data_IF_879743770782
#
_entry.id   IF_879743770782
#
_cell.length_a   1.000
_cell.length_b   1.000
_cell.length_c   1.000
_cell.angle_alpha   90.00
_cell.angle_beta   90.00
_cell.angle_gamma   90.00
#
_symmetry.space_group_name_H-M   'P 1'
#
loop_
_entity.id
_entity.type
_entity.pdbx_description
1 polymer ?
#
# COMPACT_ATOMS: atom_id res chain seq x y z
N UNK A 1 4.01 -28.71 -13.05
CA UNK A 1 4.06 -27.47 -13.28
C UNK A 1 5.69 -26.99 -12.44
N UNK A 2 6.55 -26.47 -13.28
CA UNK A 2 7.75 -25.78 -12.15
C UNK A 2 7.37 -24.78 -11.51
N UNK A 3 7.88 -24.54 -10.26
CA UNK A 3 7.98 -23.28 -9.37
C UNK A 3 8.68 -22.19 -10.27
N UNK A 4 7.60 -20.80 -10.01
CA UNK A 4 8.10 -19.80 -10.75
C UNK A 4 8.12 -18.64 -9.61
N UNK A 5 8.89 -18.05 -9.91
CA UNK A 5 9.00 -16.64 -8.72
C UNK A 5 7.27 -16.22 -8.92
N UNK A 6 6.86 -16.01 -10.04
CA UNK A 6 4.79 -15.45 -10.01
C UNK A 6 4.13 -16.12 -9.16
N UNK A 7 4.50 -17.61 -9.25
CA UNK A 7 3.46 -18.83 -8.60
C UNK A 7 3.81 -18.33 -6.68
N UNK A 8 4.87 -18.71 -6.55
CA UNK A 8 5.08 -17.87 -5.25
C UNK A 8 4.20 -16.84 -5.14
N UNK A 9 4.69 -16.00 -5.30
CA UNK A 9 3.60 -14.27 -5.51
C UNK A 9 2.44 -14.30 -5.15
N UNK A 10 1.96 -15.24 -6.27
CA UNK A 10 0.31 -15.03 -6.25
C UNK A 10 -0.48 -16.26 -5.39
N UNK A 11 0.56 -17.48 -4.89
CA UNK A 11 0.02 -17.88 -3.82
C UNK A 11 0.11 -17.02 -2.12
N UNK A 12 1.59 -16.67 -2.35
CA UNK A 12 1.38 -16.04 -1.10
C UNK A 12 0.56 -14.74 -0.62
N UNK A 13 -0.22 -14.31 -2.02
CA UNK A 13 -1.08 -13.20 -1.72
C UNK A 13 -2.43 -14.13 -1.33
N UNK A 14 -2.82 -14.84 -2.00
CA UNK A 14 -3.86 -15.68 -1.59
C UNK A 14 -3.58 -16.47 -0.04
N UNK A 15 -2.22 -16.79 0.19
CA UNK A 15 -2.57 -17.30 2.10
C UNK A 15 -2.82 -16.15 2.39
N UNK A 16 -2.33 -14.57 2.02
CA UNK A 16 -2.61 -13.17 2.86
C UNK A 16 -3.74 -12.74 3.09
N UNK A 17 -4.76 -13.02 2.05
CA UNK A 17 -5.87 -12.68 1.58
C UNK A 17 -6.96 -13.68 2.62
N UNK A 18 -6.28 -14.95 2.66
CA UNK A 18 -7.47 -15.92 3.61
C UNK A 18 -7.07 -15.79 4.59
N UNK A 19 -5.71 -15.70 5.28
CA UNK A 19 -5.24 -15.89 6.60
C UNK A 19 -4.13 -14.31 7.32
N UNK A 20 -4.13 -13.35 6.69
CA UNK A 20 -3.43 -12.64 6.93
C UNK A 20 -1.71 -12.58 7.13
N UNK A 21 -1.28 -11.91 7.20
CA UNK A 21 0.18 -11.50 7.63
C UNK A 21 0.75 -12.24 7.90
N UNK A 22 0.27 -12.87 9.48
CA UNK A 22 0.59 -13.61 10.86
C UNK A 22 0.93 -14.47 10.33
N UNK A 23 -0.16 -15.50 9.29
CA UNK A 23 -0.11 -16.82 8.95
C UNK A 23 1.00 -16.69 8.05
N UNK A 24 1.14 -15.78 7.19
CA UNK A 24 2.05 -15.73 6.43
C UNK A 24 3.77 -15.95 6.21
N UNK A 25 3.68 -17.54 6.03
CA UNK A 25 5.40 -18.20 6.36
C UNK A 25 5.94 -19.03 5.51
N UNK A 26 7.35 -19.04 4.76
CA UNK A 26 7.93 -19.62 4.05
C UNK A 26 7.63 -21.25 4.07
N UNK A 27 7.41 -21.77 5.45
CA UNK A 27 6.87 -23.55 5.34
C UNK A 27 5.62 -23.28 4.83
N UNK A 28 4.59 -22.41 5.59
CA UNK A 28 3.05 -21.89 4.92
C UNK A 28 3.13 -22.33 3.87
N UNK A 29 3.42 -21.35 2.81
CA UNK A 29 3.92 -21.08 1.24
C UNK A 29 4.30 -22.52 0.68
N UNK A 30 5.40 -22.70 1.07
CA UNK A 30 5.87 -24.39 0.95
C UNK A 30 4.93 -25.31 0.73
N UNK A 31 4.45 -25.61 1.78
CA UNK A 31 3.68 -26.41 1.86
C UNK A 31 2.33 -26.29 1.16
N UNK A 32 1.86 -24.96 1.04
CA UNK A 32 0.73 -24.90 -0.12
C UNK A 32 1.06 -25.14 -1.71
N UNK A 33 2.19 -24.77 -1.79
CA UNK A 33 2.75 -24.87 -3.17
C UNK A 33 2.72 -26.38 -3.76
N UNK A 34 2.81 -27.36 -2.35
CA UNK A 34 3.62 -28.64 -2.68
C UNK A 34 4.93 -28.58 -2.64
N UNK A 35 5.53 -27.90 -2.30
CA UNK A 35 7.20 -27.94 -2.28
C UNK A 35 7.52 -27.95 -1.56
N UNK A 36 9.25 -28.24 -1.01
CA UNK A 36 10.40 -28.35 0.01
C UNK A 36 10.40 -26.62 0.39
N UNK A 37 10.74 -26.02 1.81
CA UNK A 37 10.49 -25.22 1.47
C UNK A 37 12.09 -24.65 1.23
N UNK A 38 13.45 -25.24 0.45
CA UNK A 38 14.35 -25.11 0.12
C UNK A 38 14.45 -24.76 -1.14
N UNK A 39 13.14 -25.01 -1.71
CA UNK A 39 12.65 -24.56 -3.34
C UNK A 39 12.38 -23.55 -3.73
N UNK A 40 11.78 -23.00 -2.61
CA UNK A 40 11.17 -21.56 -2.80
C UNK A 40 12.85 -20.40 -2.51
N UNK A 41 13.67 -20.53 -1.84
CA UNK A 41 14.88 -19.77 -1.73
C UNK A 41 16.01 -19.89 -3.29
N UNK A 42 15.49 -20.31 -3.77
CA UNK A 42 16.06 -20.33 -5.93
C UNK A 42 15.08 -19.25 -6.34
N UNK A 43 14.31 -18.59 -5.77
CA UNK A 43 13.31 -17.65 -6.18
C UNK A 43 13.54 -16.39 -5.57
N UNK A 44 12.66 -16.69 -4.03
CA UNK A 44 13.36 -15.76 -3.34
C UNK A 44 13.74 -16.09 -1.66
N UNK A 45 14.51 -15.17 -1.68
CA UNK A 45 16.01 -15.69 -0.50
C UNK A 45 15.77 -15.82 0.84
N UNK A 46 14.02 -15.19 1.16
CA UNK A 46 13.89 -14.82 2.77
C UNK A 46 12.72 -14.30 2.50
N UNK A 47 12.02 -14.29 3.67
CA UNK A 47 10.46 -13.73 4.62
C UNK A 47 10.16 -11.97 3.75
N UNK A 48 11.28 -10.96 3.88
CA UNK A 48 11.82 -10.09 3.61
C UNK A 48 11.46 -9.57 1.94
N UNK A 49 12.09 -10.62 1.04
CA UNK A 49 12.47 -10.31 -0.26
C UNK A 49 10.66 -10.86 -0.50
N UNK A 50 10.06 -11.82 -0.05
CA UNK A 50 8.64 -12.16 -0.71
C UNK A 50 7.70 -10.68 -0.01
N UNK A 51 7.78 -9.77 1.57
CA UNK A 51 6.91 -8.91 1.32
C UNK A 51 7.16 -7.69 0.70
N UNK A 52 8.29 -7.52 -0.37
CA UNK A 52 8.72 -6.44 -0.78
C UNK A 52 8.31 -6.54 -2.19
N UNK A 53 8.31 -7.90 -2.75
CA UNK A 53 7.27 -8.86 -4.08
C UNK A 53 6.06 -8.33 -3.90
N UNK A 54 5.41 -8.65 -3.08
CA UNK A 54 4.27 -8.60 -2.48
C UNK A 54 3.63 -7.45 -2.55
N UNK A 55 4.34 -6.44 -1.91
CA UNK A 55 4.38 -5.06 -1.82
C UNK A 55 3.77 -4.49 -3.52
N UNK A 56 4.93 -4.96 -4.09
CA UNK A 56 4.62 -4.41 -5.66
C UNK A 56 3.51 -5.18 -6.31
N UNK A 57 3.40 -6.35 -6.26
CA UNK A 57 1.75 -6.54 -6.70
C UNK A 57 0.19 -6.12 -5.96
N UNK A 58 0.92 -6.22 -4.80
CA UNK A 58 -0.49 -5.00 -3.98
C UNK A 58 -0.78 -3.89 -4.63
N UNK A 59 0.34 -3.33 -5.15
CA UNK A 59 0.53 -1.58 -5.21
C UNK A 59 0.14 -1.58 -7.56
N UNK A 60 0.68 -2.73 -8.02
CA UNK A 60 0.54 -2.86 -9.31
C UNK A 60 -0.79 -1.84 -9.86
N UNK A 61 -1.93 -2.02 -9.46
CA UNK A 61 -2.84 -1.08 -9.91
C UNK A 61 -2.78 0.40 -10.01
N UNK A 62 -2.01 0.91 -9.04
CA UNK A 62 -1.84 2.09 -8.58
C UNK A 62 -1.40 2.92 -9.62
N UNK A 63 -2.12 3.87 -9.87
CA UNK A 63 -1.26 4.70 -11.38
C UNK A 63 -1.06 6.46 -10.80
N UNK A 64 -0.11 6.14 -10.59
CA UNK A 64 0.77 7.84 -10.38
C UNK A 64 0.98 8.12 -11.49
N UNK A 65 0.05 9.50 -11.91
CA UNK A 65 0.41 10.14 -13.52
C UNK A 65 -0.40 11.17 -13.62
N UNK A 66 -0.22 12.02 -14.66
CA UNK A 66 -1.24 13.19 -14.99
C UNK A 66 -1.81 12.93 -15.64
N UNK A 67 -3.24 13.09 -15.83
CA UNK A 67 -4.44 13.46 -17.06
C UNK A 67 -4.63 14.65 -16.78
N UNK A 68 -4.33 15.80 -17.44
CA UNK A 68 -5.02 16.69 -17.50
C UNK A 68 -4.98 18.13 -16.53
N UNK A 69 -3.98 18.81 -16.38
CA UNK A 69 -3.57 20.03 -16.02
C UNK A 69 -3.61 20.18 -14.63
N UNK A 70 -4.40 18.73 -13.94
CA UNK A 70 -4.41 19.35 -12.34
C UNK A 70 -3.83 18.41 -11.46
N UNK A 71 -2.75 18.92 -11.23
CA UNK A 71 -1.61 18.14 -10.19
C UNK A 71 -2.40 17.63 -8.75
N UNK A 72 -3.08 18.71 -7.88
CA UNK A 72 -3.54 18.46 -6.79
C UNK A 72 -5.24 17.20 -6.93
N UNK A 73 -5.68 17.47 -7.91
CA UNK A 73 -6.48 16.43 -8.52
C UNK A 73 -5.40 14.57 -8.95
N UNK A 74 -4.60 14.58 -9.56
CA UNK A 74 -3.75 13.44 -9.57
C UNK A 74 -3.32 13.15 -8.74
N UNK A 75 -3.16 14.04 -7.57
CA UNK A 75 -2.74 13.55 -6.03
C UNK A 75 -3.61 12.58 -5.14
N UNK A 76 -4.95 13.70 -5.26
CA UNK A 76 -6.22 13.11 -4.33
C UNK A 76 -7.08 11.55 -4.99
N UNK A 77 -6.74 11.29 -6.43
CA UNK A 77 -6.58 9.81 -7.31
C UNK A 77 -6.02 9.15 -7.13
N UNK A 78 -4.30 9.79 -6.79
CA UNK A 78 -3.69 8.82 -6.82
C UNK A 78 -3.73 8.15 -5.17
N UNK A 79 -3.81 9.37 -4.30
CA UNK A 79 -4.13 8.43 -2.98
C UNK A 79 -5.53 7.48 -2.46
N UNK A 80 -6.62 7.59 -3.34
CA UNK A 80 -7.62 6.97 -3.53
C UNK A 80 -7.40 5.76 -4.39
N UNK A 81 -6.54 5.41 -5.50
CA UNK A 81 -6.04 4.07 -5.96
C UNK A 81 -5.36 3.30 -4.93
N UNK A 82 -4.59 3.54 -4.56
CA UNK A 82 -3.41 3.45 -3.35
C UNK A 82 -4.26 2.91 -2.02
N UNK A 83 -5.45 3.60 -1.53
CA UNK A 83 -6.49 3.10 -0.64
C UNK A 83 -6.76 1.73 -1.01
N UNK A 84 -7.50 2.14 -2.17
CA UNK A 84 -8.63 0.50 -2.60
C UNK A 84 -7.93 -0.60 -3.16
N UNK A 85 -6.09 -0.17 -3.66
CA UNK A 85 -5.49 -1.56 -3.97
C UNK A 85 -5.10 -2.33 -2.51
N UNK A 86 -4.79 -0.99 -1.44
CA UNK A 86 -4.39 -1.48 0.26
C UNK A 86 -5.74 -1.86 0.52
N UNK A 87 -6.79 -1.81 0.29
CA UNK A 87 -7.96 -2.46 0.92
C UNK A 87 -8.18 -3.68 0.68
N UNK A 88 -8.11 -3.74 -0.78
CA UNK A 88 -8.41 -5.06 -1.72
C UNK A 88 -7.35 -6.65 -1.22
N UNK A 89 -7.20 -6.28 -0.26
CA UNK A 89 -5.84 -7.18 0.17
C UNK A 89 -6.12 -7.06 2.26
N UNK A 90 -6.11 -8.17 2.41
CA UNK A 90 -6.13 -8.22 4.08
C UNK A 90 -4.78 -8.02 4.32
N UNK A 91 -4.09 -7.14 5.59
CA UNK A 91 -3.46 -6.86 5.96
C UNK A 91 -2.57 -6.07 4.97
N UNK A 92 -3.08 -5.88 3.75
CA UNK A 92 -2.02 -5.14 2.55
C UNK A 92 -1.62 -3.27 3.19
N UNK A 93 -1.84 -3.28 4.33
CA UNK A 93 -1.21 -1.91 4.81
C UNK A 93 -0.12 -2.32 5.30
N UNK A 94 -0.75 -2.66 6.49
CA UNK A 94 1.20 -3.85 7.09
C UNK A 94 2.13 -4.38 6.09
N UNK A 95 1.75 -5.03 4.83
CA UNK A 95 2.33 -5.91 4.09
C UNK A 95 3.61 -3.99 3.13
N UNK A 96 2.60 -3.65 2.84
CA UNK A 96 3.50 -2.62 2.44
C UNK A 96 4.30 -1.54 3.14
N UNK A 97 3.96 -1.35 4.55
CA UNK A 97 4.57 -0.22 5.34
C UNK A 97 5.94 -1.10 5.82
N UNK A 98 5.55 -2.44 5.99
CA UNK A 98 7.38 -3.26 6.14
C UNK A 98 8.35 -2.98 5.07
N UNK A 99 7.20 -3.27 3.10
CA UNK A 99 8.19 -3.57 2.39
C UNK A 99 9.13 -1.71 2.18
N UNK A 100 8.45 -0.88 2.46
CA UNK A 100 8.96 0.70 2.02
C UNK A 100 9.77 0.87 3.57
N UNK A 101 9.79 -0.13 4.57
CA UNK A 101 10.64 0.08 5.77
C UNK A 101 12.06 -1.20 5.36
N UNK A 102 11.49 -2.44 4.06
CA UNK A 102 12.69 -2.79 3.94
C UNK A 102 13.53 -2.28 2.27
N UNK A 103 12.79 -1.82 1.33
CA UNK A 103 13.60 -1.45 0.11
C UNK A 103 12.45 0.07 -0.06
N UNK A 104 13.03 1.05 0.36
CA UNK A 104 11.84 2.44 0.21
C UNK A 104 11.77 2.85 -1.39
N UNK A 105 13.58 2.37 -2.14
CA UNK A 105 13.87 2.72 -3.16
C UNK A 105 12.78 1.85 -4.09
N UNK A 106 11.81 1.15 -4.00
CA UNK A 106 10.96 0.33 -4.63
C UNK A 106 9.92 0.40 -4.79
N UNK A 107 9.46 2.02 -3.46
CA UNK A 107 8.29 2.07 -3.19
C UNK A 107 7.78 3.20 -4.46
N UNK A 108 7.45 3.09 -5.80
CA UNK A 108 6.85 3.45 -7.09
C UNK A 108 6.11 4.76 -6.23
N UNK A 109 4.49 4.49 -5.54
CA UNK A 109 4.05 5.46 -5.70
C UNK A 109 4.36 6.56 -4.92
N UNK A 110 4.95 6.85 -3.53
CA UNK A 110 6.21 7.99 -3.09
C UNK A 110 6.80 8.60 -4.45
N UNK A 111 7.59 8.07 -5.15
CA UNK A 111 8.38 8.64 -6.23
C UNK A 111 7.34 9.58 -7.19
N UNK A 112 6.57 8.69 -7.48
CA UNK A 112 5.42 9.60 -8.47
C UNK A 112 4.35 10.62 -7.55
N UNK A 113 4.24 10.74 -6.36
CA UNK A 113 3.20 11.84 -5.72
C UNK A 113 4.45 12.80 -5.47
N UNK A 114 5.60 12.67 -5.44
CA UNK A 114 6.96 13.71 -5.17
C UNK A 114 6.75 14.22 -6.62
N UNK A 115 6.83 13.47 -7.71
CA UNK A 115 6.92 14.65 -8.91
C UNK A 115 5.58 15.30 -9.07
N UNK A 116 4.27 14.65 -8.86
CA UNK A 116 3.00 15.82 -8.74
C UNK A 116 3.20 16.63 -8.15
N UNK A 117 3.58 16.77 -6.67
CA UNK A 117 3.89 17.76 -5.46
C UNK A 117 5.02 18.53 -6.22
N UNK A 118 5.79 18.26 -6.83
CA UNK A 118 6.40 19.45 -7.47
C UNK A 118 6.08 20.04 -8.99
N UNK A 119 5.60 19.66 -9.78
CA UNK A 119 4.60 20.21 -10.63
C UNK A 119 3.73 20.91 -10.09
N UNK A 120 3.18 21.01 -8.51
CA UNK A 120 2.15 22.14 -8.26
C UNK A 120 2.97 23.36 -7.57
N UNK A 121 4.70 23.19 -8.08
CA UNK A 121 5.63 24.48 -7.48
C UNK A 121 5.95 24.52 -6.08
N UNK A 122 5.92 23.43 -5.44
CA UNK A 122 6.68 22.71 -4.51
C UNK A 122 7.91 22.76 -4.56
N UNK A 123 8.70 23.58 -3.73
CA UNK A 123 10.54 22.78 -3.48
C UNK A 123 10.35 20.96 -3.99
N UNK A 124 11.61 21.09 -4.28
CA UNK A 124 11.80 19.08 -4.42
C UNK A 124 12.10 18.55 -3.28
N UNK A 125 12.27 19.32 -2.24
CA UNK A 125 12.42 18.98 -0.65
C UNK A 125 11.09 19.38 -0.31
N UNK A 126 10.37 20.35 -0.51
CA UNK A 126 8.91 20.25 0.28
C UNK A 126 8.26 18.93 -0.37
N UNK A 127 8.49 19.19 -1.83
CA UNK A 127 7.86 17.39 -2.46
C UNK A 127 7.93 16.17 -2.02
N UNK A 128 9.15 15.80 -1.74
CA UNK A 128 9.61 14.78 -0.91
C UNK A 128 9.49 14.65 0.42
N UNK A 129 8.45 15.76 1.17
CA UNK A 129 8.29 15.98 2.58
C UNK A 129 6.97 15.38 2.83
N UNK A 130 5.90 15.97 1.74
CA UNK A 130 4.73 15.87 1.09
C UNK A 130 4.04 14.69 0.87
N UNK A 131 5.00 14.27 0.07
CA UNK A 131 4.44 12.72 -0.67
C UNK A 131 4.82 11.68 0.35
N UNK A 132 5.91 12.07 1.51
CA UNK A 132 5.97 11.24 2.55
C UNK A 132 4.69 11.29 3.54
N UNK A 133 4.68 12.74 3.78
CA UNK A 133 3.30 12.85 4.46
C UNK A 133 2.34 12.18 4.48
N UNK A 134 1.78 12.63 3.05
CA UNK A 134 0.63 11.81 2.24
C UNK A 134 0.60 9.93 2.32
N UNK A 135 1.71 8.98 2.31
CA UNK A 135 1.91 8.26 2.24
C UNK A 135 1.78 7.77 3.69
N UNK A 136 2.32 8.41 4.90
CA UNK A 136 2.29 7.70 5.96
C UNK A 136 0.83 7.93 6.79
N UNK A 137 -0.20 9.10 5.85
CA UNK A 137 -1.45 9.30 6.23
C UNK A 137 -2.39 8.39 5.72
N UNK A 138 -1.93 8.10 4.57
CA UNK A 138 -2.90 6.31 3.79
C UNK A 138 -2.83 5.34 4.46
N UNK A 139 -1.32 5.01 4.77
CA UNK A 139 -0.75 3.65 5.17
C UNK A 139 -1.49 3.44 6.73
N UNK A 140 -1.57 4.68 7.55
CA UNK A 140 -2.09 5.26 8.62
C UNK A 140 -3.73 4.70 8.82
N UNK A 141 -4.67 5.38 7.82
CA UNK A 141 -6.06 5.24 7.70
C UNK A 141 -6.37 3.80 7.21
N UNK A 142 -5.82 3.21 6.51
CA UNK A 142 -5.87 1.72 5.66
C UNK A 142 -5.88 1.23 6.48
N UNK A 143 -4.84 0.75 7.31
CA UNK A 143 -4.33 0.22 8.68
C UNK A 143 -5.43 0.35 9.87
N UNK A 144 -5.66 1.59 10.08
CA UNK A 144 -6.89 1.71 11.04
C UNK A 144 -8.20 0.91 10.37
N UNK A 145 -8.21 1.36 9.49
CA UNK A 145 -9.50 0.88 8.61
C UNK A 145 -10.22 -1.06 8.76
N UNK A 146 -8.49 -1.34 8.11
CA UNK A 146 -8.37 -3.02 8.29
C UNK A 146 -8.60 -3.64 9.64
N UNK A 147 -7.81 -2.93 10.58
CA UNK A 147 -8.02 -3.22 12.25
C UNK A 147 -9.75 -3.14 12.68
N UNK A 148 -9.98 -2.26 12.42
CA UNK A 148 -11.17 -2.11 13.06
C UNK A 148 -12.28 -3.17 11.81
N UNK A 149 -12.14 -3.69 11.05
CA UNK A 149 -12.81 -4.52 10.27
C UNK A 149 -12.47 -5.81 10.73
N UNK A 150 -11.33 -6.04 11.08
CA UNK A 150 -11.09 -7.18 11.90
C UNK A 150 -11.55 -7.66 13.41
N UNK A 151 -11.32 -6.73 13.86
CA UNK A 151 -12.57 -6.59 15.32
C UNK A 151 -13.85 -6.64 14.88
N UNK A 152 -14.60 -6.46 14.06
CA UNK A 152 -16.30 -6.23 14.03
C UNK A 152 -16.22 -7.71 13.13
N UNK A 153 -15.53 -8.34 12.50
CA UNK A 153 -15.51 -9.38 12.06
C UNK A 153 -15.33 -11.05 13.15
N UNK A 154 -14.14 -10.11 13.95
CA UNK A 154 -14.43 -11.04 15.34
C UNK A 154 -15.08 -10.97 16.62
N UNK A 155 -16.31 -10.16 16.06
CA UNK A 155 -17.37 -9.41 17.00
C UNK A 155 -16.81 -8.85 18.11
N UNK A 156 -15.32 -8.56 18.67
CA UNK A 156 -14.73 -7.50 19.37
C UNK A 156 -15.62 -6.26 19.28
N UNK A 157 -16.05 -5.77 18.21
CA UNK A 157 -16.35 -4.21 17.88
C UNK A 157 -17.75 -4.41 17.49
N UNK A 158 -18.61 -3.34 17.07
CA UNK A 158 -20.04 -3.30 16.06
C UNK A 158 -19.27 -2.80 14.96
N UNK A 159 -19.95 -3.19 14.03
CA UNK A 159 -19.52 -2.56 12.58
C UNK A 159 -19.85 -1.25 12.05
N UNK A 160 -18.04 -0.59 11.84
CA UNK A 160 -18.09 1.06 11.65
C UNK A 160 -19.49 1.56 10.98
N UNK A 161 -19.33 3.07 10.54
CA UNK A 161 -19.84 3.56 9.62
C UNK A 161 -19.52 2.71 8.19
N UNK A 162 -20.67 3.10 7.19
CA UNK A 162 -20.80 2.60 6.19
C UNK A 162 -19.36 2.91 5.55
N UNK A 163 -18.79 2.03 4.09
CA UNK A 163 -17.30 2.31 3.72
C UNK A 163 -17.50 3.42 3.02
N UNK A 164 -18.40 4.43 2.86
CA UNK A 164 -18.60 5.53 1.99
C UNK A 164 -18.14 6.73 3.06
N UNK A 165 -18.74 6.28 4.41
CA UNK A 165 -18.07 7.79 5.42
C UNK A 165 -16.42 7.63 6.06
N UNK A 166 -16.12 6.10 5.85
CA UNK A 166 -14.81 6.12 5.83
C UNK A 166 -13.76 6.47 4.71
N UNK A 167 -14.88 6.26 3.62
CA UNK A 167 -13.78 6.97 1.92
C UNK A 167 -13.96 8.69 2.10
N UNK A 168 -14.91 9.31 2.63
CA UNK A 168 -15.36 10.59 3.01
C UNK A 168 -14.21 11.11 3.92
N UNK A 169 -14.15 10.81 4.99
CA UNK A 169 -13.21 10.92 5.94
C UNK A 169 -11.40 11.49 5.46
N UNK A 170 -11.05 9.84 4.73
CA UNK A 170 -10.25 9.53 4.25
C UNK A 170 -9.70 10.88 3.35
N UNK A 171 -10.34 11.08 2.35
CA UNK A 171 -10.68 12.29 1.54
C UNK A 171 -10.23 13.73 2.02
N UNK A 172 -11.37 13.91 3.69
CA UNK A 172 -11.21 15.18 3.89
C UNK A 172 -9.50 15.33 4.19
N UNK A 173 -8.89 14.27 5.16
CA UNK A 173 -7.18 14.44 5.24
C UNK A 173 -6.71 14.61 4.32
N UNK A 174 -7.06 13.67 3.13
CA UNK A 174 -5.67 13.89 2.28
C UNK A 174 -6.11 15.61 1.61
N UNK A 175 -7.27 16.15 1.63
CA UNK A 175 -7.52 17.53 1.00
C UNK A 175 -6.38 18.40 2.17
N UNK A 176 -7.01 18.01 3.51
CA UNK A 176 -6.46 19.13 4.43
C UNK A 176 -4.68 19.16 4.18
N UNK A 177 -4.08 17.43 3.88
CA UNK A 177 -2.70 17.88 3.61
C UNK A 177 -2.71 18.29 2.57
N UNK A 178 -3.35 18.56 1.57
CA UNK A 178 -2.98 18.97 0.09
C UNK A 178 -2.92 20.70 0.33
N UNK A 179 -4.09 20.94 0.93
CA UNK A 179 -4.35 22.69 1.25
C UNK A 179 -3.34 23.12 2.00
N UNK A 180 -2.69 22.50 2.94
CA UNK A 180 -1.56 22.98 4.21
C UNK A 180 -0.41 23.21 3.44
N UNK A 181 -0.02 21.75 2.19
CA UNK A 181 1.14 21.99 1.37
C UNK A 181 1.41 23.50 -0.01
N UNK A 182 0.13 23.73 0.05
CA UNK A 182 -0.14 24.85 -0.87
C UNK A 182 0.25 26.35 0.19
N UNK A 183 0.69 26.13 1.35
CA UNK A 183 0.98 27.11 1.96
C UNK A 183 2.88 27.19 1.51
N UNK A 184 3.44 26.19 1.02
CA UNK A 184 4.37 25.84 0.66
C UNK A 184 5.22 26.39 -0.45
N UNK A 185 4.16 26.54 -1.35
CA UNK A 185 4.51 26.42 -3.26
C UNK A 185 5.08 28.27 -3.33
N UNK A 186 6.43 27.95 -3.47
CA UNK A 186 7.21 29.36 -4.28
C UNK A 186 6.20 30.15 -5.34
N UNK A 187 5.42 31.12 -4.97
CA UNK A 187 5.26 32.65 -5.14
C UNK A 187 5.88 32.73 -6.57
#
# INVERSE_FOLDING_TARGET
>A
MALTRQKIIDTALEILRSYGLADLSMRRLARDLGVQPGALYWHVKNKQELLVALAGRILEPVKVGHAGGDPDGAVRRSAQDLRGALLAVRDGSDVVSLAQALAPESFTPVHGMTALLAESGLSELHARWGAKSLTHYILGAVAEEQARAELARSGLLEPGPDSDADGEAFLFGVNTLLEGLQMHRSR
#
